data_IF_962541334107
#
_entry.id   IF_962541334107
#
_cell.length_a   1.000
_cell.length_b   1.000
_cell.length_c   1.000
_cell.angle_alpha   90.00
_cell.angle_beta   90.00
_cell.angle_gamma   90.00
#
_symmetry.space_group_name_H-M   'P 1'
#
loop_
_entity.id
_entity.type
_entity.pdbx_description
1 polymer ?
#
# COMPACT_ATOMS: atom_id res chain seq x y z
N UNK A 1 -9.01 -26.46 2.81
CA UNK A 1 -9.55 -25.69 3.42
C UNK A 1 -8.95 -24.54 4.12
N UNK A 2 -7.78 -24.56 4.52
CA UNK A 2 -6.30 -24.05 5.08
C UNK A 2 -6.23 -22.80 4.13
N UNK A 3 -6.35 -22.93 2.63
CA UNK A 3 -6.33 -22.19 1.59
C UNK A 3 -7.21 -20.90 1.28
N UNK A 4 -8.73 -20.86 2.07
CA UNK A 4 -9.66 -20.60 1.67
C UNK A 4 -9.82 -19.21 2.76
N UNK A 5 -9.26 -19.22 3.74
CA UNK A 5 -9.23 -18.44 5.21
C UNK A 5 -7.84 -17.38 5.15
N UNK A 6 -6.93 -17.82 4.55
CA UNK A 6 -5.97 -16.89 3.73
C UNK A 6 -6.19 -15.77 2.67
N UNK A 7 -6.72 -16.28 1.69
CA UNK A 7 -7.86 -16.05 0.44
C UNK A 7 -8.68 -14.66 1.17
N UNK A 8 -10.00 -15.08 1.44
CA UNK A 8 -9.95 -13.79 2.59
C UNK A 8 -9.41 -12.64 3.30
N UNK A 9 -8.50 -13.26 3.94
CA UNK A 9 -8.21 -12.29 4.95
C UNK A 9 -7.35 -11.38 3.32
N UNK A 10 -6.63 -12.05 2.99
CA UNK A 10 -6.19 -11.01 1.56
C UNK A 10 -7.06 -10.52 0.84
N UNK A 11 -8.08 -10.89 0.09
CA UNK A 11 -9.42 -9.59 -0.42
C UNK A 11 -9.63 -8.98 0.72
N UNK A 12 -9.78 -9.10 1.93
CA UNK A 12 -10.28 -8.00 2.88
C UNK A 12 -9.29 -6.65 3.09
N UNK A 13 -8.21 -7.05 3.42
CA UNK A 13 -6.65 -6.20 2.92
C UNK A 13 -6.72 -5.25 1.84
N UNK A 14 -6.67 -6.30 0.43
CA UNK A 14 -7.11 -5.47 -0.77
C UNK A 14 -8.23 -4.52 -0.73
N UNK A 15 -9.74 -4.80 -0.61
CA UNK A 15 -10.65 -4.00 -0.31
C UNK A 15 -10.29 -2.69 0.91
N UNK A 16 -9.74 -3.39 2.08
CA UNK A 16 -9.51 -1.92 2.91
C UNK A 16 -8.43 -0.96 2.43
N UNK A 17 -7.16 -1.74 1.45
CA UNK A 17 -6.76 -0.57 0.89
C UNK A 17 -7.50 0.10 0.13
N UNK A 18 -7.99 -0.32 -1.31
CA UNK A 18 -8.76 0.49 -2.32
C UNK A 18 -9.46 1.16 -1.61
N UNK A 19 -10.73 0.79 -0.90
CA UNK A 19 -11.25 1.78 0.22
C UNK A 19 -10.71 3.02 0.42
N UNK A 20 -9.36 3.26 1.09
CA UNK A 20 -8.46 3.89 1.68
C UNK A 20 -8.23 4.96 0.26
N UNK A 21 -7.87 4.40 -0.57
CA UNK A 21 -7.56 5.17 -1.66
C UNK A 21 -8.39 5.89 -2.33
N UNK A 22 -9.88 5.51 -2.56
CA UNK A 22 -11.25 6.06 -3.06
C UNK A 22 -11.84 7.34 -1.92
N UNK A 23 -11.58 6.85 -1.01
CA UNK A 23 -11.53 8.17 0.41
C UNK A 23 -10.48 8.90 0.30
N UNK A 24 -9.41 8.83 0.05
CA UNK A 24 -8.29 9.49 -0.34
C UNK A 24 -8.43 10.89 -1.56
N UNK A 25 -9.14 9.91 -2.95
CA UNK A 25 -9.64 10.68 -4.07
C UNK A 25 -10.61 11.42 -3.97
N UNK A 26 -12.06 11.33 -3.34
CA UNK A 26 -12.96 11.53 -3.02
C UNK A 26 -12.71 12.85 -1.90
N UNK A 27 -12.01 12.72 -1.19
CA UNK A 27 -12.33 13.60 0.00
C UNK A 27 -10.44 14.50 -0.49
N UNK A 28 -10.04 14.30 -1.79
CA UNK A 28 -8.83 15.15 -2.10
C UNK A 28 -9.80 16.55 -2.84
N UNK A 29 -9.22 17.55 -2.04
CA UNK A 29 -9.81 18.75 -2.32
C UNK A 29 -8.55 19.63 -3.67
N UNK A 30 -8.93 19.80 -4.84
CA UNK A 30 -7.82 19.80 -5.94
C UNK A 30 -8.15 21.32 -5.63
N UNK A 31 -8.99 22.04 -5.23
CA UNK A 31 -9.34 23.49 -4.96
C UNK A 31 -8.04 24.06 -3.85
N UNK A 32 -7.78 23.09 -3.26
CA UNK A 32 -7.04 24.00 -1.95
C UNK A 32 -5.71 23.52 -2.17
N UNK A 33 -5.01 23.46 -3.48
CA UNK A 33 -3.85 23.13 -4.09
C UNK A 33 -3.02 24.07 -3.63
N UNK A 34 -1.71 24.23 -2.59
CA UNK A 34 -1.21 24.98 -2.17
C UNK A 34 -0.27 25.45 -3.58
N UNK A 35 -0.38 27.07 -4.05
CA UNK A 35 -0.16 27.56 -4.97
C UNK A 35 1.55 26.78 -4.79
N UNK A 36 2.67 27.18 -3.89
CA UNK A 36 3.67 26.04 -3.58
C UNK A 36 3.92 25.14 -3.26
N UNK A 37 3.52 24.26 -3.47
CA UNK A 37 3.50 22.86 -4.06
C UNK A 37 3.95 22.40 -5.53
N UNK A 38 5.25 22.38 -5.16
CA UNK A 38 6.21 21.74 -6.61
C UNK A 38 5.99 19.89 -6.56
N UNK A 39 5.49 19.27 -8.00
CA UNK A 39 5.78 17.69 -7.78
C UNK A 39 6.87 17.55 -7.31
N UNK A 40 8.02 17.97 -7.97
CA UNK A 40 9.53 17.63 -7.37
C UNK A 40 9.71 18.56 -6.28
N UNK A 41 9.67 18.18 -4.67
CA UNK A 41 9.73 18.68 -3.47
C UNK A 41 11.40 19.18 -3.73
N UNK A 42 12.34 20.04 -3.20
CA UNK A 42 13.69 20.36 -3.59
C UNK A 42 14.27 18.99 -2.72
N UNK A 43 15.44 18.08 -3.08
CA UNK A 43 15.71 16.86 -2.25
C UNK A 43 17.51 17.02 -2.27
N UNK A 44 17.55 16.85 -1.04
CA UNK A 44 18.86 17.18 -0.26
C UNK A 44 19.46 15.94 0.08
N UNK A 45 20.49 15.23 -0.47
CA UNK A 45 20.90 14.22 -0.07
C UNK A 45 20.61 13.01 1.23
N UNK A 46 20.89 13.85 2.49
CA UNK A 46 20.35 13.73 3.10
C UNK A 46 19.27 13.60 3.59
N UNK A 47 18.16 14.23 3.06
CA UNK A 47 16.47 13.58 2.68
C UNK A 47 16.61 12.37 2.12
N UNK A 48 16.98 12.32 1.07
CA UNK A 48 16.76 11.25 0.46
C UNK A 48 17.41 9.42 1.24
N UNK A 49 18.48 9.96 1.76
CA UNK A 49 19.17 8.63 3.17
C UNK A 49 18.38 8.67 3.87
N UNK A 50 17.50 9.55 4.44
CA UNK A 50 16.26 9.59 5.63
C UNK A 50 15.18 8.44 5.10
N UNK A 51 14.86 9.02 3.31
CA UNK A 51 13.57 7.64 3.38
C UNK A 51 14.09 6.48 2.53
N UNK A 52 15.67 6.61 2.55
CA UNK A 52 16.23 5.14 2.05
C UNK A 52 15.42 3.71 2.53
N UNK A 53 15.43 4.05 4.01
CA UNK A 53 14.89 2.89 4.81
C UNK A 53 13.70 2.60 4.20
N UNK A 54 12.86 3.70 3.86
CA UNK A 54 10.99 3.48 3.59
C UNK A 54 11.00 2.70 1.96
N UNK A 55 12.04 3.03 1.14
CA UNK A 55 12.29 2.94 0.19
C UNK A 55 12.73 1.30 -0.26
N UNK A 56 13.60 1.01 0.73
CA UNK A 56 14.12 -0.26 0.67
C UNK A 56 12.71 -1.31 1.18
N UNK A 57 12.22 -0.70 2.70
CA UNK A 57 11.13 -1.82 2.80
C UNK A 57 10.21 -2.24 1.98
N UNK A 58 9.72 -0.68 1.17
CA UNK A 58 8.55 -0.77 0.23
C UNK A 58 9.18 -1.92 -1.00
N UNK A 59 10.25 -2.64 -0.94
CA UNK A 59 10.56 -3.84 -1.82
C UNK A 59 10.67 -5.02 -1.44
N UNK A 60 10.25 -5.28 -0.35
CA UNK A 60 10.17 -6.11 0.62
C UNK A 60 9.12 -7.24 0.42
N UNK A 61 8.27 -6.79 -0.63
CA UNK A 61 7.68 -7.80 -1.26
C UNK A 61 8.27 -9.31 -1.82
N UNK A 62 9.20 -8.71 -2.82
CA UNK A 62 9.94 -10.07 -3.13
C UNK A 62 10.17 -11.43 -1.90
N UNK A 63 10.27 -10.81 -1.29
CA UNK A 63 10.32 -12.30 -0.32
C UNK A 63 8.88 -13.46 -0.55
N UNK A 64 7.61 -12.83 -0.44
CA UNK A 64 6.68 -13.45 -1.36
C UNK A 64 6.27 -13.74 -2.58
N UNK A 65 7.31 -13.63 -3.67
CA UNK A 65 7.53 -13.97 -4.72
C UNK A 65 7.19 -15.93 -4.96
N UNK A 66 8.32 -16.36 -3.73
CA UNK A 66 8.38 -17.70 -3.89
C UNK A 66 7.55 -18.19 -3.50
N UNK A 67 6.47 -17.85 -2.39
CA UNK A 67 5.12 -18.27 -2.32
C UNK A 67 4.29 -18.58 -3.72
N UNK A 68 4.13 -17.31 -4.24
CA UNK A 68 3.29 -16.95 -4.79
C UNK A 68 4.03 -18.19 -6.42
N UNK A 69 5.18 -18.34 -6.99
CA UNK A 69 5.70 -19.46 -7.68
C UNK A 69 5.18 -20.73 -7.48
N UNK A 70 5.37 -21.09 -6.18
CA UNK A 70 4.63 -22.61 -5.49
C UNK A 70 3.04 -22.38 -5.50
N UNK A 71 2.26 -21.25 -5.43
CA UNK A 71 0.97 -21.68 -5.78
C UNK A 71 1.07 -22.18 -7.18
N UNK A 72 1.91 -21.11 -7.97
CA UNK A 72 1.12 -21.59 -9.74
C UNK A 72 1.47 -22.92 -10.32
N UNK A 73 -0.02 -22.87 -10.86
CA UNK A 73 -0.40 -24.14 -12.01
C UNK A 73 0.17 -24.33 -13.04
N UNK A 74 1.47 -25.79 -13.25
CA UNK A 74 2.32 -25.43 -14.25
C UNK A 74 3.40 -24.70 -14.59
N UNK A 75 4.30 -24.41 -13.69
CA UNK A 75 5.40 -23.71 -13.58
C UNK A 75 6.22 -23.49 -14.71
N UNK A 76 6.24 -22.59 -15.20
CA UNK A 76 6.87 -22.00 -16.43
C UNK A 76 7.85 -20.50 -16.13
N UNK A 77 9.15 -20.92 -16.54
CA UNK A 77 9.82 -19.36 -16.23
C UNK A 77 9.10 -17.94 -16.61
N UNK A 78 8.58 -18.34 -17.94
CA UNK A 78 7.74 -17.32 -18.19
C UNK A 78 6.59 -17.02 -18.14
N UNK A 79 5.62 -17.70 -17.29
CA UNK A 79 4.10 -17.11 -16.69
C UNK A 79 4.61 -16.84 -15.21
N UNK A 80 5.60 -17.05 -14.68
CA UNK A 80 5.77 -16.60 -13.37
C UNK A 80 6.15 -14.90 -13.51
N UNK A 81 6.83 -14.72 -14.70
CA UNK A 81 7.69 -13.54 -15.29
C UNK A 81 6.30 -12.53 -15.50
N UNK A 82 5.53 -12.72 -16.32
CA UNK A 82 4.05 -12.12 -17.08
C UNK A 82 3.19 -12.26 -15.63
N UNK A 83 2.92 -13.28 -14.65
CA UNK A 83 2.37 -12.87 -13.73
C UNK A 83 2.90 -11.73 -12.80
N UNK A 84 4.08 -11.84 -12.47
CA UNK A 84 5.08 -10.83 -11.59
C UNK A 84 4.64 -9.40 -12.04
N UNK A 85 5.05 -9.35 -13.06
CA UNK A 85 4.70 -7.92 -14.31
C UNK A 85 3.49 -7.37 -14.23
N UNK A 86 2.40 -8.09 -14.37
CA UNK A 86 0.96 -8.10 -14.52
C UNK A 86 0.87 -7.00 -12.76
N UNK A 87 1.10 -8.13 -11.79
CA UNK A 87 1.30 -7.66 -10.50
C UNK A 87 1.44 -6.04 -10.18
N UNK A 88 3.26 -6.28 -10.38
CA UNK A 88 3.36 -5.09 -10.51
C UNK A 88 2.83 -3.41 -11.10
N UNK A 89 2.29 -4.14 -12.63
CA UNK A 89 1.39 -3.29 -13.24
C UNK A 89 0.31 -2.60 -12.75
N UNK A 90 -0.40 -3.46 -12.04
CA UNK A 90 -1.42 -3.28 -11.32
C UNK A 90 -1.44 -2.70 -9.85
N UNK A 91 -0.61 -2.93 -9.19
CA UNK A 91 -0.11 -2.14 -8.08
C UNK A 91 0.12 -0.63 -8.61
N UNK A 92 0.86 -0.78 -9.38
CA UNK A 92 0.93 1.04 -9.91
C UNK A 92 -0.02 1.60 -10.40
N UNK A 93 -0.72 1.25 -11.04
CA UNK A 93 -2.24 1.92 -11.34
C UNK A 93 -2.65 2.07 -9.85
N UNK A 94 -2.95 1.68 -8.95
CA UNK A 94 -3.80 1.53 -7.79
C UNK A 94 -2.60 2.66 -7.05
N UNK A 95 -1.41 2.38 -6.93
CA UNK A 95 -1.07 3.29 -5.94
C UNK A 95 -0.27 5.11 -6.60
N UNK A 96 -0.25 5.02 -7.47
CA UNK A 96 -0.04 6.40 -8.08
C UNK A 96 -1.61 7.51 -8.26
N UNK A 97 -2.24 7.45 -8.28
CA UNK A 97 -3.72 7.98 -7.57
C UNK A 97 -3.25 7.85 -6.21
N UNK A 98 -2.98 6.76 -5.40
CA UNK A 98 -3.07 6.69 -3.79
C UNK A 98 -2.08 8.13 -3.07
N UNK A 99 -0.79 8.14 -3.92
CA UNK A 99 0.06 9.09 -3.65
C UNK A 99 -0.13 10.37 -4.61
N UNK A 100 -0.38 10.45 -5.42
CA UNK A 100 -0.80 11.96 -6.20
C UNK A 100 -1.78 12.80 -5.63
N UNK A 101 -2.59 12.08 -5.45
CA UNK A 101 -4.14 13.05 -4.85
C UNK A 101 -3.89 13.87 -3.91
N UNK A 102 -3.62 13.04 -2.44
CA UNK A 102 -3.28 13.47 -1.14
C UNK A 102 -2.18 14.29 -1.26
N UNK A 103 -0.49 14.19 -2.20
CA UNK A 103 -0.23 14.97 -2.04
C UNK A 103 -0.24 16.51 -2.74
N UNK A 104 -0.93 16.53 -3.77
CA UNK A 104 -1.73 17.71 -4.28
C UNK A 104 -2.48 18.39 -3.26
N UNK A 105 -3.25 17.60 -2.59
CA UNK A 105 -4.16 18.38 -1.42
C UNK A 105 -3.71 18.98 -0.25
N UNK A 106 -2.66 17.80 0.26
CA UNK A 106 -2.04 18.55 1.66
C UNK A 106 -0.55 19.17 1.72
N UNK A 107 0.11 19.20 0.03
CA UNK A 107 1.24 19.45 0.14
C UNK A 107 2.47 18.78 1.05
N UNK A 108 3.41 19.73 1.18
CA UNK A 108 4.38 19.34 2.27
C UNK A 108 4.37 18.81 3.75
N UNK A 109 2.61 19.25 4.26
CA UNK A 109 2.18 18.32 5.63
C UNK A 109 2.03 17.15 5.35
N UNK A 110 1.61 16.84 4.06
CA UNK A 110 0.92 15.21 4.05
C UNK A 110 1.98 14.60 4.96
N UNK A 111 1.07 13.63 6.10
CA UNK A 111 1.53 12.64 6.88
C UNK A 111 1.58 11.50 5.85
N UNK A 112 2.15 10.38 6.37
CA UNK A 112 2.55 9.14 5.78
C UNK A 112 1.74 8.00 5.65
N UNK A 113 0.56 8.64 5.93
CA UNK A 113 -1.31 7.82 5.92
C UNK A 113 -2.25 8.97 5.74
N UNK A 114 -1.89 8.88 4.39
CA UNK A 114 -3.00 10.33 4.00
C UNK A 114 -4.23 10.66 4.79
N UNK A 115 -4.64 9.39 5.32
CA UNK A 115 -6.06 10.00 6.45
C UNK A 115 -5.72 10.61 7.69
N UNK A 116 -4.75 10.55 8.26
CA UNK A 116 -4.33 11.25 9.39
C UNK A 116 -4.30 13.00 8.74
N UNK A 117 -4.19 13.42 7.66
CA UNK A 117 -4.50 14.48 7.27
C UNK A 117 -5.80 15.23 7.22
N UNK A 118 -6.78 14.30 7.19
CA UNK A 118 -8.32 14.45 7.26
C UNK A 118 -9.36 14.26 9.10
N UNK A 119 -9.90 15.20 8.62
CA UNK A 119 -10.50 15.77 10.07
C UNK A 119 -11.40 14.12 10.37
N UNK A 120 -10.94 14.03 11.85
CA UNK A 120 -11.50 12.66 11.75
C UNK A 120 -13.55 12.49 12.25
N UNK A 121 -13.95 13.66 12.45
CA UNK A 121 -15.28 14.17 12.03
C UNK A 121 -15.83 13.17 10.73
N UNK A 122 -15.54 12.99 9.83
CA UNK A 122 -15.56 12.05 8.92
C UNK A 122 -15.97 10.33 9.70
N UNK A 123 -17.55 10.28 9.35
CA UNK A 123 -17.79 8.85 9.79
C UNK A 123 -16.77 7.99 8.59
N UNK A 124 -16.76 7.69 7.89
CA UNK A 124 -16.26 7.15 6.01
C UNK A 124 -14.63 7.09 6.87
N UNK A 125 -14.05 8.38 6.88
CA UNK A 125 -12.64 8.43 7.05
C UNK A 125 -12.76 7.16 8.72
N UNK A 126 -13.15 7.23 9.94
CA UNK A 126 -13.32 6.28 11.17
C UNK A 126 -13.31 4.86 10.47
N UNK A 127 -14.32 4.73 9.20
CA UNK A 127 -14.18 3.19 8.75
C UNK A 127 -12.83 2.75 8.22
N UNK A 128 -12.20 3.83 7.73
CA UNK A 128 -11.18 3.27 6.65
C UNK A 128 -9.82 3.01 8.25
N UNK A 129 -10.07 3.82 9.02
CA UNK A 129 -8.87 3.72 9.71
C UNK A 129 -9.30 2.01 10.46
N UNK A 130 -10.19 1.59 10.94
CA UNK A 130 -10.87 0.37 11.62
C UNK A 130 -10.70 -0.69 10.48
N UNK A 131 -11.21 -0.39 9.37
CA UNK A 131 -10.81 -1.40 8.02
C UNK A 131 -9.20 -2.02 8.00
N UNK A 132 -8.65 -0.85 7.95
CA UNK A 132 -6.78 -0.79 7.63
C UNK A 132 -6.22 -1.56 9.24
N UNK A 133 -6.62 -1.26 10.01
CA UNK A 133 -6.71 -1.90 11.57
C UNK A 133 -6.94 -3.28 11.66
N UNK A 134 -7.84 -3.45 11.14
CA UNK A 134 -8.14 -5.44 11.05
C UNK A 134 -7.63 -5.92 9.90
N UNK A 135 -7.25 -5.53 8.94
CA UNK A 135 -6.58 -5.86 7.76
C UNK A 135 -5.15 -6.26 8.26
N UNK A 136 -4.50 -5.01 9.24
CA UNK A 136 -3.29 -5.41 9.52
C UNK A 136 -2.96 -6.12 10.45
N UNK A 137 -3.74 -6.26 11.44
CA UNK A 137 -3.67 -7.30 12.72
C UNK A 137 -4.12 -9.04 12.09
N UNK A 138 -4.90 -8.86 11.22
CA UNK A 138 -5.02 -9.97 10.50
C UNK A 138 -4.12 -10.49 9.69
N UNK A 139 -2.96 -9.48 9.28
CA UNK A 139 -1.73 -9.80 8.42
C UNK A 139 -0.52 -10.34 8.97
N UNK A 140 -0.51 -9.62 10.37
CA UNK A 140 0.83 -9.82 11.24
C UNK A 140 1.05 -11.30 11.49
N UNK A 141 -0.07 -12.06 11.98
CA UNK A 141 -0.11 -13.54 12.55
C UNK A 141 0.43 -14.23 10.79
N UNK A 142 0.22 -13.90 9.54
CA UNK A 142 0.47 -14.47 8.76
C UNK A 142 1.92 -13.88 8.69
N UNK A 143 2.27 -13.30 8.49
CA UNK A 143 4.15 -12.87 8.40
C UNK A 143 4.86 -13.75 9.84
N UNK A 144 4.27 -13.69 10.66
CA UNK A 144 5.18 -14.58 12.19
C UNK A 144 4.91 -16.14 11.42
N UNK A 145 4.65 -16.78 11.47
CA UNK A 145 4.70 -17.73 10.49
C UNK A 145 5.84 -18.02 9.76
N UNK A 146 6.29 -18.21 8.89
CA UNK A 146 7.72 -18.18 7.98
C UNK A 146 8.57 -17.76 8.91
N UNK A 147 8.70 -16.38 9.77
CA UNK A 147 10.04 -16.05 10.61
C UNK A 147 9.88 -17.21 11.83
N UNK A 148 8.62 -18.00 12.39
CA UNK A 148 9.03 -18.95 12.97
C UNK A 148 9.11 -20.59 12.17
N UNK A 149 9.53 -20.15 11.14
CA UNK A 149 9.89 -21.38 10.54
C UNK A 149 10.92 -21.37 9.79
N UNK A 150 11.79 -20.38 10.07
CA UNK A 150 13.14 -20.03 9.86
C UNK A 150 13.82 -19.99 11.22
N UNK A 151 13.29 -19.59 12.42
CA UNK A 151 13.88 -20.20 13.72
C UNK A 151 14.22 -21.81 14.26
#
# INVERSE_FOLDING_TARGET
>A
EHTSDTAIVNMVGLLSLLYVVIIGIVYSDCSKADENTTVWPPANFWTVMGVLPIIIMSFGCHMNAFLVTDDLKNRTQKRVDIVSTAAIATALVIFIPAMVFPYVTFGYNVEALSLQNLSVNYVAVQIGYLALAVSDVCSFPLQVFPCRRSL
#
